data_IF_353863497173
#
_entry.id   IF_353863497173
#
_cell.length_a   1.000
_cell.length_b   1.000
_cell.length_c   1.000
_cell.angle_alpha   90.00
_cell.angle_beta   90.00
_cell.angle_gamma   90.00
#
_symmetry.space_group_name_H-M   'P 1'
#
loop_
_entity.id
_entity.type
_entity.pdbx_description
1 polymer ?
#
# COMPACT_ATOMS: atom_id res chain seq x y z
N UNK A 1 18.72 -21.71 7.39
CA UNK A 1 18.52 -20.61 6.76
C UNK A 1 19.14 -19.32 6.60
N UNK A 2 19.02 -19.06 5.23
CA UNK A 2 19.99 -17.71 5.04
C UNK A 2 19.56 -16.35 5.89
N UNK A 3 20.72 -15.76 6.22
CA UNK A 3 20.25 -14.48 7.07
C UNK A 3 19.21 -13.65 7.08
N UNK A 4 19.48 -13.36 5.44
CA UNK A 4 18.29 -13.01 4.60
C UNK A 4 17.02 -12.88 4.80
N UNK A 5 16.39 -13.99 4.87
CA UNK A 5 15.36 -14.35 5.17
C UNK A 5 14.66 -13.95 6.65
N UNK A 6 15.38 -14.04 7.70
CA UNK A 6 15.34 -13.72 9.29
C UNK A 6 15.35 -12.28 9.02
N UNK A 7 16.08 -11.32 8.38
CA UNK A 7 15.95 -9.80 8.48
C UNK A 7 15.08 -9.37 7.86
N UNK A 8 14.60 -10.44 6.39
CA UNK A 8 13.58 -9.97 5.48
C UNK A 8 11.93 -9.98 6.70
N UNK A 9 12.12 -11.34 7.32
CA UNK A 9 10.85 -11.60 8.36
C UNK A 9 10.62 -10.10 9.19
N UNK A 10 12.25 -9.88 9.96
CA UNK A 10 11.95 -9.09 10.85
C UNK A 10 11.46 -7.88 10.24
N UNK A 11 11.73 -7.17 9.19
CA UNK A 11 11.78 -6.03 8.28
C UNK A 11 10.07 -5.71 8.29
N UNK A 12 9.38 -7.16 7.91
CA UNK A 12 8.14 -7.09 7.55
C UNK A 12 7.23 -7.30 8.94
N UNK A 13 8.37 -7.70 9.98
CA UNK A 13 6.92 -7.72 11.35
C UNK A 13 6.64 -6.75 11.77
N UNK A 14 6.88 -5.16 11.27
CA UNK A 14 6.17 -3.66 11.75
C UNK A 14 5.75 -3.01 10.39
N UNK A 15 5.17 -3.71 9.49
CA UNK A 15 4.66 -3.51 8.20
C UNK A 15 3.45 -2.24 8.47
N UNK A 16 2.69 -2.65 9.12
CA UNK A 16 1.08 -1.96 9.37
C UNK A 16 1.31 -0.60 10.17
N UNK A 17 2.64 -0.67 11.43
CA UNK A 17 3.18 0.43 11.89
C UNK A 17 3.94 1.37 11.08
N UNK A 18 4.57 0.68 9.69
CA UNK A 18 5.13 1.47 8.81
C UNK A 18 4.06 2.05 7.83
N UNK A 19 3.71 1.39 7.51
CA UNK A 19 2.23 2.16 6.33
C UNK A 19 1.21 3.43 7.03
N UNK A 20 1.01 3.03 8.72
CA UNK A 20 0.55 4.35 9.46
C UNK A 20 1.84 5.64 9.70
N UNK A 21 2.83 5.29 9.85
CA UNK A 21 3.79 6.34 10.28
C UNK A 21 4.32 6.61 8.68
N UNK A 22 4.07 6.46 7.58
CA UNK A 22 4.83 6.84 6.38
C UNK A 22 4.57 8.37 6.07
N UNK A 23 3.62 8.85 7.08
CA UNK A 23 3.52 9.96 7.00
C UNK A 23 4.92 11.11 6.97
N UNK A 24 5.85 10.07 8.55
CA UNK A 24 6.88 10.51 8.98
C UNK A 24 8.06 10.06 8.14
N UNK A 25 8.09 9.42 7.36
CA UNK A 25 9.14 8.83 6.80
C UNK A 25 9.93 9.70 5.52
N UNK A 26 10.69 10.10 6.19
CA UNK A 26 12.08 10.97 4.87
C UNK A 26 12.67 11.94 5.88
N UNK A 27 13.89 12.77 5.26
CA UNK A 27 14.57 14.00 5.67
C UNK A 27 14.26 14.92 6.34
N UNK A 28 13.79 15.42 7.76
CA UNK A 28 13.13 16.16 8.40
C UNK A 28 11.71 16.38 8.99
N UNK A 29 11.41 15.17 8.74
CA UNK A 29 10.10 14.73 8.85
C UNK A 29 9.86 13.40 10.69
N UNK A 30 9.99 14.13 11.34
CA UNK A 30 9.73 13.97 12.74
C UNK A 30 8.49 13.77 13.24
N UNK A 31 8.07 12.40 14.36
CA UNK A 31 6.47 12.52 15.04
C UNK A 31 6.75 13.48 15.85
N UNK A 32 6.00 14.42 15.83
CA UNK A 32 5.67 15.64 16.63
C UNK A 32 5.53 15.36 18.74
N UNK A 33 6.45 16.28 19.17
CA UNK A 33 6.28 15.78 20.89
C UNK A 33 4.58 15.91 21.17
N UNK A 34 3.79 16.44 20.64
CA UNK A 34 2.67 17.32 20.67
C UNK A 34 1.30 15.93 19.96
N UNK A 35 0.93 15.57 21.03
CA UNK A 35 -0.16 14.45 20.61
C UNK A 35 -1.07 14.72 20.04
N UNK A 36 -2.22 16.64 19.88
CA UNK A 36 -2.78 16.86 19.44
C UNK A 36 -2.45 17.17 17.63
N UNK A 37 -0.76 17.24 17.23
CA UNK A 37 -0.85 17.42 16.12
C UNK A 37 -0.89 15.68 15.53
N UNK A 38 0.13 14.83 16.05
CA UNK A 38 -0.09 13.72 15.60
C UNK A 38 -1.43 12.92 15.29
N UNK A 39 -2.32 13.52 16.33
CA UNK A 39 -3.73 12.62 16.15
C UNK A 39 -4.12 13.30 15.03
N UNK A 40 -4.22 14.37 14.57
CA UNK A 40 -4.58 14.83 13.32
C UNK A 40 -4.41 14.49 12.10
N UNK A 41 -3.06 14.49 12.13
CA UNK A 41 -2.11 13.98 11.15
C UNK A 41 -2.39 12.22 10.68
N UNK A 42 -2.43 11.58 11.81
CA UNK A 42 -2.53 10.41 11.83
C UNK A 42 -4.36 9.55 11.34
N UNK A 43 -5.00 10.59 11.90
CA UNK A 43 -6.40 10.23 11.50
C UNK A 43 -6.70 9.80 10.19
N UNK A 44 -6.61 10.43 8.84
CA UNK A 44 -7.11 9.75 8.04
C UNK A 44 -6.46 8.28 7.68
N UNK A 45 -5.23 8.33 8.09
CA UNK A 45 -4.76 6.85 7.66
C UNK A 45 -4.79 5.75 8.93
N UNK A 46 -5.65 6.06 10.20
CA UNK A 46 -6.21 5.40 11.27
C UNK A 46 -7.99 4.85 10.45
N UNK A 47 -8.35 5.98 9.97
CA UNK A 47 -9.83 5.45 9.41
C UNK A 47 -9.33 4.91 7.90
N UNK A 48 -8.62 5.23 7.08
CA UNK A 48 -8.36 4.29 6.14
C UNK A 48 -8.05 2.58 6.93
N UNK A 49 -7.37 2.94 7.61
CA UNK A 49 -6.86 1.30 7.79
C UNK A 49 -8.14 0.56 8.30
N UNK A 50 -8.97 0.90 9.42
CA UNK A 50 -9.98 0.35 9.42
C UNK A 50 -10.61 0.36 8.46
N UNK A 51 -11.05 0.87 7.63
CA UNK A 51 -12.25 0.56 6.35
C UNK A 51 -11.71 -0.48 6.33
N UNK A 52 -9.87 -0.49 5.52
CA UNK A 52 -9.59 -1.53 4.68
C UNK A 52 -9.69 -3.14 5.39
N UNK A 53 -9.88 -3.15 6.76
CA UNK A 53 -10.18 -3.84 7.58
C UNK A 53 -11.17 -4.89 7.21
N UNK A 54 -12.45 -4.39 7.42
CA UNK A 54 -13.48 -5.05 6.59
C UNK A 54 -13.21 -5.53 5.38
N UNK A 55 -12.77 -5.21 5.01
CA UNK A 55 -11.89 -5.80 3.10
C UNK A 55 -11.45 -6.66 3.01
N UNK A 56 -11.02 -7.48 4.88
CA UNK A 56 -9.54 -8.28 4.95
C UNK A 56 -8.32 -7.71 5.06
N UNK A 57 -8.25 -6.66 5.09
CA UNK A 57 -7.03 -5.59 5.72
C UNK A 57 -6.31 -5.79 6.88
N UNK A 58 -5.32 -4.52 7.34
CA UNK A 58 -4.72 -5.54 8.49
C UNK A 58 -5.61 -4.75 9.81
N UNK A 59 -5.70 -5.67 10.81
CA UNK A 59 -6.80 -4.74 11.90
C UNK A 59 -5.86 -3.89 12.80
N UNK A 60 -6.64 -2.86 13.47
CA UNK A 60 -6.15 -1.68 13.93
C UNK A 60 -5.06 -2.38 15.44
N UNK A 61 -5.75 -3.16 15.99
CA UNK A 61 -5.10 -4.07 16.91
C UNK A 61 -4.03 -4.68 16.66
N UNK A 62 -3.51 -5.56 15.29
CA UNK A 62 -2.19 -5.63 14.73
C UNK A 62 -0.99 -4.38 14.82
N UNK A 63 -1.85 -3.30 14.05
CA UNK A 63 -1.22 -2.35 14.02
C UNK A 63 -0.55 -1.52 15.85
N UNK A 64 -1.37 -1.31 16.08
CA UNK A 64 -0.97 -1.02 17.59
C UNK A 64 0.15 -2.19 18.53
N UNK A 65 -0.10 -3.34 18.28
CA UNK A 65 0.90 -4.52 18.67
C UNK A 65 2.38 -3.92 17.86
N UNK A 66 2.42 -4.04 16.50
CA UNK A 66 3.55 -3.89 15.89
C UNK A 66 3.82 -1.90 16.16
N UNK A 67 3.33 -0.94 16.64
CA UNK A 67 3.90 0.09 16.92
C UNK A 67 4.50 0.15 18.32
N UNK A 68 3.99 -0.86 19.83
CA UNK A 68 4.66 -1.42 20.82
C UNK A 68 5.72 -1.99 20.39
N UNK A 69 5.64 -3.32 20.25
CA UNK A 69 7.25 -3.73 19.72
C UNK A 69 8.35 -2.74 18.71
N UNK A 70 7.62 -2.11 18.38
CA UNK A 70 8.53 -0.69 17.46
C UNK A 70 9.51 0.23 18.44
N UNK A 71 8.37 0.47 19.73
CA UNK A 71 8.58 1.00 21.11
C UNK A 71 9.81 0.31 22.04
N UNK A 72 9.57 -1.13 22.16
CA UNK A 72 10.46 -1.87 22.71
C UNK A 72 11.90 -1.95 22.07
N UNK A 73 11.61 -1.84 20.43
CA UNK A 73 12.98 -1.99 19.54
C UNK A 73 13.53 -0.61 19.86
N UNK A 74 12.91 0.90 20.20
CA UNK A 74 13.90 1.56 19.96
C UNK A 74 14.70 2.03 21.35
N UNK A 75 13.77 1.17 22.51
CA UNK A 75 14.77 1.36 23.78
C UNK A 75 16.02 0.32 23.39
N UNK A 76 15.93 -0.64 22.96
CA UNK A 76 16.89 -1.54 22.87
C UNK A 76 17.95 -0.75 22.03
N UNK A 77 17.49 -0.42 21.07
CA UNK A 77 18.41 0.48 19.60
C UNK A 77 18.07 1.96 19.16
N UNK A 78 18.21 2.53 20.54
CA UNK A 78 18.06 4.32 20.39
C UNK A 78 18.07 4.93 19.10
N UNK A 79 19.61 4.19 18.76
CA UNK A 79 20.18 4.65 17.31
C UNK A 79 19.06 4.06 16.07
N UNK A 80 18.30 3.65 16.17
CA UNK A 80 17.62 3.17 14.78
C UNK A 80 17.85 1.83 14.52
N UNK A 81 19.41 1.21 14.69
CA UNK A 81 20.29 0.20 13.76
C UNK A 81 19.56 -1.23 14.00
N UNK A 82 18.94 -1.85 14.37
CA UNK A 82 18.02 -2.20 14.56
C UNK A 82 16.99 -2.71 13.03
N UNK A 83 17.49 -3.83 12.28
CA UNK A 83 16.99 -3.65 10.66
C UNK A 83 15.56 -3.62 10.46
N UNK A 84 14.86 -4.22 11.64
CA UNK A 84 12.67 -3.81 11.40
C UNK A 84 12.95 -2.49 11.74
N UNK A 85 13.70 -1.78 12.41
CA UNK A 85 13.38 0.01 12.34
C UNK A 85 13.70 0.46 11.25
N UNK A 86 13.93 -0.22 10.07
CA UNK A 86 14.39 0.41 9.04
C UNK A 86 13.20 1.22 8.39
N UNK A 87 13.58 2.41 8.45
CA UNK A 87 12.28 3.30 7.64
C UNK A 87 11.28 3.56 8.55
N UNK A 88 11.53 3.70 9.72
CA UNK A 88 10.23 3.85 10.73
C UNK A 88 11.15 5.40 11.60
N UNK A 89 10.07 6.40 11.20
CA UNK A 89 10.85 7.53 12.34
C UNK A 89 10.90 7.35 13.51
N UNK A 90 11.84 8.39 14.10
CA UNK A 90 12.04 8.76 15.54
C UNK A 90 10.73 10.29 15.92
N UNK A 91 10.86 10.38 17.06
CA UNK A 91 10.26 11.20 17.29
C UNK A 91 11.06 12.60 17.17
N UNK A 92 10.46 14.16 17.30
CA UNK A 92 11.08 15.42 17.73
C UNK A 92 12.39 15.28 18.47
N UNK A 93 11.73 15.02 19.79
CA UNK A 93 12.87 14.55 20.97
C UNK A 93 13.21 12.86 21.05
N UNK A 94 14.26 12.96 20.06
CA UNK A 94 14.89 10.96 19.96
C UNK A 94 14.60 10.21 21.45
N UNK A 95 14.89 10.72 22.59
CA UNK A 95 14.71 9.89 23.62
C UNK A 95 12.88 9.76 24.23
N UNK A 96 12.28 10.34 24.04
CA UNK A 96 10.75 9.96 23.38
C UNK A 96 10.39 9.19 22.64
N UNK A 97 11.42 8.82 21.85
CA UNK A 97 10.82 8.16 20.44
C UNK A 97 9.78 6.74 20.75
N UNK A 98 10.29 5.51 22.14
CA UNK A 98 9.09 4.65 22.54
C UNK A 98 8.04 5.06 23.03
N UNK A 99 7.94 6.66 23.95
CA UNK A 99 6.72 6.93 24.61
C UNK A 99 5.62 7.20 23.73
N UNK A 100 6.25 8.08 22.61
CA UNK A 100 5.69 8.39 21.27
C UNK A 100 5.01 7.27 20.66
N UNK A 101 5.31 6.43 20.43
CA UNK A 101 4.92 5.10 19.37
C UNK A 101 4.18 4.29 20.58
N UNK A 102 4.10 4.20 21.86
CA UNK A 102 3.27 3.96 23.05
C UNK A 102 1.66 4.44 22.82
N UNK A 103 1.80 5.49 22.60
CA UNK A 103 1.05 6.63 22.75
C UNK A 103 -0.02 6.91 21.39
N UNK A 104 0.64 6.29 20.57
CA UNK A 104 0.15 5.94 19.19
C UNK A 104 -0.63 5.17 18.97
N UNK A 105 0.13 3.63 19.60
CA UNK A 105 -0.52 2.36 19.63
C UNK A 105 -1.68 2.73 20.84
N UNK A 106 -1.82 3.26 21.94
CA UNK A 106 -2.90 3.31 22.69
C UNK A 106 -4.15 4.76 21.87
N UNK A 107 -3.17 5.27 21.17
CA UNK A 107 -4.83 5.83 20.37
C UNK A 107 -5.40 5.16 19.15
N UNK A 108 -4.44 4.14 18.72
CA UNK A 108 -4.89 3.55 17.53
C UNK A 108 -5.94 2.29 17.96
N UNK A 109 -5.45 1.70 19.35
CA UNK A 109 -6.50 0.89 19.83
C UNK A 109 -7.12 0.97 20.20
N UNK A 110 -7.45 2.13 20.53
CA UNK A 110 -8.67 3.43 21.25
C UNK A 110 -9.77 3.22 20.48
N UNK A 111 -8.81 3.27 19.06
CA UNK A 111 -10.28 3.52 18.05
C UNK A 111 -11.56 2.94 17.55
N UNK A 112 -12.21 3.22 18.06
CA UNK A 112 -13.34 2.10 18.58
C UNK A 112 -15.01 2.78 17.38
N UNK A 113 -15.33 2.25 16.28
CA UNK A 113 -16.14 2.88 15.53
C UNK A 113 -17.69 2.89 16.47
N UNK A 114 -18.46 3.76 16.12
CA UNK A 114 -18.43 4.93 15.68
C UNK A 114 -18.53 6.40 16.37
N UNK A 115 -18.27 7.74 16.31
CA UNK A 115 -18.45 9.07 17.24
C UNK A 115 -19.23 9.92 16.59
N UNK A 116 -19.12 9.79 14.90
CA UNK A 116 -19.29 11.19 14.74
C UNK A 116 -19.52 10.25 12.82
N UNK A 117 -20.87 10.45 12.26
CA UNK A 117 -20.86 10.38 10.64
C UNK A 117 -20.17 11.28 10.19
N UNK A 118 -20.97 12.37 10.77
CA UNK A 118 -19.89 13.62 10.08
C UNK A 118 -18.29 13.34 10.30
N UNK A 119 -17.69 13.11 11.37
CA UNK A 119 -16.02 12.76 11.08
C UNK A 119 -16.22 11.86 9.85
N UNK A 120 -16.84 10.63 10.06
CA UNK A 120 -16.89 9.68 8.99
C UNK A 120 -16.59 9.70 7.61
N UNK A 121 -17.83 10.21 7.24
CA UNK A 121 -18.70 10.96 5.74
C UNK A 121 -18.25 12.37 5.04
N UNK A 122 -17.89 13.09 6.51
CA UNK A 122 -18.34 14.68 5.94
C UNK A 122 -16.58 14.65 5.92
N UNK A 123 -15.86 14.19 5.96
CA UNK A 123 -14.21 14.34 6.16
C UNK A 123 -13.92 13.95 4.70
N UNK A 124 -13.38 14.72 3.68
CA UNK A 124 -12.70 13.80 2.52
C UNK A 124 -11.55 12.91 2.25
N UNK A 125 -11.91 12.17 1.69
CA UNK A 125 -10.54 10.94 1.84
C UNK A 125 -9.64 11.98 1.30
N UNK A 126 -8.19 11.66 2.37
CA UNK A 126 -7.07 12.02 1.69
C UNK A 126 -6.35 10.72 0.36
N UNK A 127 -5.70 11.46 -0.79
CA UNK A 127 -5.04 10.55 -1.71
C UNK A 127 -4.31 9.38 -0.79
N UNK A 128 -2.87 8.89 0.49
CA UNK A 128 -3.21 8.09 1.07
C UNK A 128 -3.73 7.68 1.94
N UNK A 129 -4.98 7.93 2.39
CA UNK A 129 -5.83 6.88 2.72
C UNK A 129 -6.86 6.16 1.73
N UNK A 130 -6.70 6.72 0.54
CA UNK A 130 -7.49 6.14 -0.69
C UNK A 130 -6.70 4.85 -1.17
N UNK A 131 -5.27 5.37 -1.15
CA UNK A 131 -4.39 4.06 -1.63
C UNK A 131 -4.18 2.90 -1.03
N UNK A 132 -4.80 3.09 0.26
CA UNK A 132 -5.33 1.69 0.96
C UNK A 132 -5.64 0.99 0.17
N UNK A 133 -6.85 1.08 -0.30
CA UNK A 133 -7.77 0.30 -1.77
C UNK A 133 -7.36 -0.59 -2.49
N UNK A 134 -6.00 0.17 -2.77
CA UNK A 134 -5.02 -0.35 -4.27
C UNK A 134 -3.79 -1.01 -3.94
N UNK A 135 -3.17 -1.99 -2.78
CA UNK A 135 -2.10 -2.07 -2.77
C UNK A 135 -1.44 -3.22 -3.53
N UNK A 136 -2.14 -3.84 -4.45
CA UNK A 136 -1.60 -4.54 -5.35
C UNK A 136 -1.44 -3.53 -6.66
N UNK A 137 -2.32 -2.05 -7.07
CA UNK A 137 -1.94 -1.67 -8.03
C UNK A 137 -0.82 -0.73 -7.44
N UNK A 138 -0.66 -0.18 -6.45
CA UNK A 138 0.44 0.33 -5.35
C UNK A 138 1.74 -0.49 -6.43
N UNK A 139 2.35 -1.71 -6.49
CA UNK A 139 3.10 -2.74 -6.88
C UNK A 139 3.28 -2.64 -8.07
N UNK A 140 2.13 -2.48 -8.81
CA UNK A 140 1.66 -2.97 -10.37
C UNK A 140 2.38 -2.04 -11.49
N UNK A 141 1.77 -0.87 -11.34
CA UNK A 141 1.83 0.48 -12.04
C UNK A 141 2.96 1.12 -11.87
N UNK A 142 4.27 1.04 -11.16
CA UNK A 142 5.47 1.44 -11.37
C UNK A 142 5.87 0.98 -12.79
N UNK A 143 5.55 -0.82 -12.84
CA UNK A 143 6.47 -1.86 -13.53
C UNK A 143 5.83 -1.09 -14.83
N UNK A 144 4.63 -0.65 -15.23
CA UNK A 144 4.16 -0.23 -16.56
C UNK A 144 4.60 2.06 -16.75
N UNK A 145 4.33 2.43 -15.55
CA UNK A 145 4.15 3.85 -15.65
C UNK A 145 5.77 4.59 -14.68
N UNK A 146 6.01 3.94 -13.85
CA UNK A 146 7.37 4.13 -13.33
C UNK A 146 8.67 5.00 -14.59
N UNK A 147 9.24 5.79 -13.79
CA UNK A 147 10.89 6.35 -14.54
C UNK A 147 11.81 4.88 -15.07
N UNK A 148 11.34 3.44 -14.71
CA UNK A 148 11.73 2.59 -15.87
C UNK A 148 10.97 1.55 -15.66
N UNK A 149 9.37 2.20 -16.27
CA UNK A 149 8.31 1.32 -16.36
C UNK A 149 8.53 0.67 -18.02
N UNK A 150 8.46 -1.26 -17.75
CA UNK A 150 8.37 -1.87 -18.44
C UNK A 150 9.44 -1.94 -20.03
N UNK A 151 9.81 -0.84 -20.38
CA UNK A 151 10.58 0.04 -21.47
C UNK A 151 12.19 -0.40 -20.99
N UNK A 152 12.70 -1.24 -20.27
CA UNK A 152 14.12 -1.33 -20.49
C UNK A 152 14.59 -2.93 -20.20
N UNK A 153 13.96 -3.63 -20.94
CA UNK A 153 14.80 -4.71 -22.29
C UNK A 153 14.77 -3.35 -24.05
N UNK A 154 16.13 -3.37 -23.97
CA UNK A 154 16.23 -2.96 -25.45
C UNK A 154 15.44 -3.61 -26.69
N UNK A 155 14.68 -4.42 -26.28
CA UNK A 155 13.59 -5.55 -26.97
C UNK A 155 12.32 -4.75 -27.00
N UNK A 156 11.68 -4.36 -26.27
CA UNK A 156 10.53 -3.21 -26.14
C UNK A 156 9.98 -2.02 -26.44
N UNK A 157 10.93 -1.41 -27.53
CA UNK A 157 10.83 0.15 -27.39
C UNK A 157 9.46 0.30 -28.36
N UNK A 158 8.85 -0.62 -29.27
CA UNK A 158 7.89 -0.84 -30.56
C UNK A 158 6.53 -1.67 -29.15
N UNK A 159 6.66 -2.26 -28.03
CA UNK A 159 5.19 -3.21 -27.30
C UNK A 159 4.27 -2.34 -27.18
N UNK A 160 3.00 -2.52 -27.06
CA UNK A 160 2.09 -2.05 -26.91
C UNK A 160 1.46 -2.11 -25.31
N UNK A 161 0.38 -1.52 -24.89
CA UNK A 161 0.48 -2.13 -23.19
C UNK A 161 -0.36 -3.62 -23.61
N UNK A 162 -1.06 -4.19 -24.44
CA UNK A 162 -1.26 -5.01 -24.45
C UNK A 162 0.12 -6.01 -24.09
N UNK A 163 0.73 -6.12 -25.03
CA UNK A 163 2.00 -7.00 -25.02
C UNK A 163 2.53 -6.68 -23.41
N UNK A 164 2.61 -5.62 -22.94
CA UNK A 164 3.30 -5.35 -21.67
C UNK A 164 2.35 -6.32 -20.48
N UNK A 165 1.20 -6.40 -20.76
CA UNK A 165 0.36 -6.79 -19.74
C UNK A 165 0.06 -8.48 -20.14
N UNK A 166 0.39 -8.89 -21.25
CA UNK A 166 0.56 -10.35 -21.57
C UNK A 166 1.86 -10.97 -21.02
N UNK A 167 2.99 -10.24 -21.02
CA UNK A 167 4.23 -10.40 -20.36
C UNK A 167 4.00 -10.31 -18.63
N UNK A 168 3.21 -9.60 -18.05
CA UNK A 168 2.95 -9.47 -16.96
C UNK A 168 2.70 -10.88 -16.42
N UNK A 169 1.15 -11.25 -17.32
CA UNK A 169 0.53 -12.27 -16.83
C UNK A 169 1.61 -13.16 -17.05
N UNK A 170 2.31 -13.30 -18.27
CA UNK A 170 3.26 -14.68 -18.01
C UNK A 170 4.43 -15.25 -17.03
N UNK A 171 4.87 -13.97 -16.45
CA UNK A 171 5.89 -13.41 -15.18
C UNK A 171 4.95 -13.88 -14.07
N UNK A 172 3.82 -13.49 -13.83
CA UNK A 172 2.86 -13.95 -12.30
C UNK A 172 3.03 -15.53 -12.60
N UNK A 173 2.96 -16.01 -13.65
CA UNK A 173 2.71 -17.31 -13.85
C UNK A 173 3.61 -18.31 -13.03
N UNK A 174 3.59 -19.64 -12.13
CA UNK A 174 2.10 -19.70 -11.84
C UNK A 174 1.21 -19.54 -10.48
N UNK A 175 1.65 -18.28 -10.04
CA UNK A 175 1.19 -17.42 -8.72
C UNK A 175 0.15 -16.85 -9.38
N UNK A 176 -0.50 -16.79 -10.52
CA UNK A 176 -1.85 -15.55 -11.24
C UNK A 176 -2.72 -16.09 -10.36
N UNK A 177 -2.97 -17.52 -10.58
CA UNK A 177 -4.80 -17.46 -9.23
C UNK A 177 -4.52 -16.72 -8.58
N UNK A 178 -3.47 -16.72 -7.34
CA UNK A 178 -3.79 -16.13 -6.26
C UNK A 178 -3.59 -14.32 -6.43
N UNK A 179 -3.61 -14.05 -7.22
CA UNK A 179 -2.59 -12.65 -7.99
C UNK A 179 -3.59 -11.58 -8.70
N UNK A 180 -3.69 -12.69 -9.78
CA UNK A 180 -4.27 -11.55 -11.09
C UNK A 180 -5.73 -11.27 -10.28
N UNK A 181 -6.73 -12.35 -9.79
CA UNK A 181 -8.01 -11.82 -9.88
C UNK A 181 -8.35 -10.88 -8.49
N UNK A 182 -7.43 -10.84 -7.30
CA UNK A 182 -7.33 -9.59 -6.84
C UNK A 182 -6.71 -7.83 -7.66
N UNK A 183 -5.98 -7.91 -8.33
CA UNK A 183 -5.18 -7.04 -9.36
C UNK A 183 -6.50 -6.35 -10.44
N UNK A 184 -7.40 -7.45 -10.79
CA UNK A 184 -8.29 -7.17 -11.29
C UNK A 184 -9.36 -6.57 -10.76
N UNK A 185 -9.87 -6.84 -9.32
CA UNK A 185 -10.96 -6.30 -8.53
C UNK A 185 -10.46 -4.73 -8.14
N UNK A 186 -9.06 -4.55 -8.15
CA UNK A 186 -8.56 -3.27 -7.76
C UNK A 186 -8.56 -2.28 -8.74
N UNK A 187 -8.81 -2.95 -10.26
CA UNK A 187 -8.79 -1.95 -11.41
C UNK A 187 -9.82 -2.13 -11.50
N UNK A 188 -11.38 -2.90 -11.44
CA UNK A 188 -12.59 -2.35 -11.54
C UNK A 188 -13.01 -1.67 -10.31
N UNK A 189 -12.68 -1.42 -9.11
CA UNK A 189 -12.47 -0.51 -7.87
C UNK A 189 -12.56 0.85 -8.39
N UNK A 190 -11.10 0.62 -9.69
CA UNK A 190 -10.62 2.48 -9.46
C UNK A 190 -11.77 2.72 -10.39
N UNK A 191 -12.26 1.86 -11.08
CA UNK A 191 -13.30 3.05 -12.46
C UNK A 191 -14.66 2.99 -11.82
N UNK A 192 -14.73 2.52 -10.79
CA UNK A 192 -15.99 2.92 -9.71
C UNK A 192 -15.76 3.99 -9.07
N UNK A 193 -14.91 4.20 -8.59
CA UNK A 193 -14.17 5.47 -7.66
C UNK A 193 -13.95 6.57 -8.47
N UNK A 194 -13.48 6.48 -9.59
CA UNK A 194 -12.94 7.37 -10.45
C UNK A 194 -13.65 7.70 -11.70
N UNK A 195 -14.23 9.10 -12.03
CA UNK A 195 -14.97 9.10 -12.96
C UNK A 195 -14.70 9.61 -14.28
N UNK A 196 -13.47 10.05 -13.70
CA UNK A 196 -12.69 11.05 -15.25
C UNK A 196 -11.08 10.36 -15.55
N UNK A 197 -10.59 10.63 -16.61
CA UNK A 197 -8.94 10.29 -16.59
C UNK A 197 -8.12 11.14 -15.70
N UNK A 198 -8.85 12.73 -15.44
CA UNK A 198 -7.84 13.48 -15.21
C UNK A 198 -7.82 12.91 -13.66
N UNK A 199 -8.90 12.62 -12.78
CA UNK A 199 -8.99 12.08 -11.38
C UNK A 199 -8.12 10.67 -11.59
N UNK A 200 -8.37 9.61 -12.16
CA UNK A 200 -7.41 8.58 -12.29
C UNK A 200 -5.80 9.11 -12.50
N UNK A 201 -5.63 9.50 -13.28
CA UNK A 201 -3.96 10.37 -13.49
C UNK A 201 -3.23 11.08 -12.33
N UNK A 202 -4.40 11.52 -11.97
CA UNK A 202 -3.92 12.54 -10.54
C UNK A 202 -3.86 11.95 -9.21
N UNK A 203 -4.39 10.81 -9.34
CA UNK A 203 -4.55 9.33 -8.28
C UNK A 203 -3.08 8.74 -8.24
N UNK A 204 -2.76 8.28 -9.74
CA UNK A 204 -2.53 6.76 -9.73
C UNK A 204 -0.47 7.71 -10.43
N UNK A 205 -0.91 8.31 -11.33
CA UNK A 205 0.18 8.98 -11.60
C UNK A 205 1.02 10.27 -10.89
N UNK A 206 0.19 10.67 -10.44
CA UNK A 206 0.59 11.80 -9.03
C UNK A 206 0.75 11.27 -7.48
N UNK A 207 0.85 11.77 -6.28
CA UNK A 207 1.22 12.22 -4.97
C UNK A 207 0.79 10.26 -4.31
N UNK A 208 0.26 9.60 -4.53
CA UNK A 208 -0.10 8.29 -3.61
C UNK A 208 0.89 7.01 -4.11
N UNK A 209 0.85 6.95 -5.73
CA UNK A 209 1.46 5.71 -6.34
C UNK A 209 2.67 5.39 -7.22
N UNK A 210 3.09 6.86 -7.55
CA UNK A 210 4.39 6.93 -8.29
C UNK A 210 4.52 6.58 -9.42
N UNK A 211 3.28 6.46 -10.37
CA UNK A 211 3.11 6.28 -11.71
C UNK A 211 3.73 7.33 -12.31
N UNK A 212 5.08 7.52 -13.03
CA UNK A 212 5.23 8.15 -13.82
C UNK A 212 4.45 8.51 -15.00
N UNK A 213 4.39 9.70 -15.92
CA UNK A 213 3.19 9.94 -16.91
C UNK A 213 3.32 9.23 -18.34
N UNK A 214 2.56 7.67 -18.09
CA UNK A 214 2.02 7.37 -19.25
C UNK A 214 1.56 7.43 -20.28
N UNK A 215 2.02 6.96 -21.86
CA UNK A 215 1.34 7.76 -22.52
C UNK A 215 -0.09 7.31 -23.00
N UNK A 216 -0.56 5.88 -21.99
CA UNK A 216 -1.69 5.60 -22.44
C UNK A 216 -2.89 5.98 -20.99
N UNK A 217 -4.02 6.28 -21.34
CA UNK A 217 -5.24 6.80 -20.18
C UNK A 217 -5.59 5.61 -19.44
N UNK A 218 -5.56 5.48 -18.36
CA UNK A 218 -6.29 4.88 -17.44
C UNK A 218 -7.40 4.30 -17.36
N UNK A 219 -8.23 5.22 -17.97
CA UNK A 219 -9.50 4.51 -18.15
C UNK A 219 -9.81 3.60 -19.20
N UNK A 220 -8.94 3.66 -20.26
CA UNK A 220 -8.31 2.34 -21.12
C UNK A 220 -7.60 1.35 -20.99
N UNK A 221 -6.73 1.26 -20.03
CA UNK A 221 -6.05 0.51 -19.45
C UNK A 221 -6.43 -0.36 -18.79
N UNK A 222 -7.23 0.37 -17.69
CA UNK A 222 -7.86 -0.79 -16.33
C UNK A 222 -9.13 -1.90 -17.15
N UNK A 223 -9.66 -1.21 -18.26
CA UNK A 223 -10.72 -2.68 -18.76
C UNK A 223 -9.87 -3.53 -19.48
N UNK A 224 -8.68 -2.78 -20.01
CA UNK A 224 -7.62 -3.93 -21.20
C UNK A 224 -7.13 -4.75 -19.97
N UNK A 225 -6.42 -4.72 -19.20
CA UNK A 225 -5.58 -5.34 -18.25
C UNK A 225 -6.96 -6.32 -17.32
N UNK A 226 -8.28 -5.70 -17.27
CA UNK A 226 -9.19 -6.18 -16.67
C UNK A 226 -9.47 -7.82 -17.44
N UNK A 227 -9.92 -7.61 -18.66
CA UNK A 227 -10.17 -8.23 -19.92
C UNK A 227 -9.17 -9.36 -20.11
N UNK A 228 -7.23 -9.33 -20.55
CA UNK A 228 -6.86 -10.11 -20.38
C UNK A 228 -5.97 -10.98 -19.38
N UNK A 229 -6.30 -10.28 -17.94
CA UNK A 229 -5.89 -11.18 -16.78
C UNK A 229 -7.58 -12.82 -16.80
N UNK A 230 -8.77 -11.74 -16.89
CA UNK A 230 -9.65 -12.31 -17.03
C UNK A 230 -9.62 -13.82 -17.88
N UNK A 231 -9.54 -12.85 -19.47
CA UNK A 231 -9.39 -14.29 -20.29
C UNK A 231 -8.33 -15.10 -19.61
N UNK A 232 -7.16 -14.76 -19.24
CA UNK A 232 -5.89 -16.02 -19.20
C UNK A 232 -6.61 -17.22 -17.87
N UNK A 233 -7.36 -16.19 -16.92
CA UNK A 233 -7.75 -16.93 -15.78
C UNK A 233 -8.56 -18.14 -16.25
N UNK A 234 -9.82 -17.91 -17.04
CA UNK A 234 -10.77 -18.52 -17.68
C UNK A 234 -10.33 -20.00 -18.81
N UNK A 235 -8.61 -19.55 -19.39
CA UNK A 235 -8.14 -20.21 -20.21
C UNK A 235 -7.52 -21.76 -19.24
N UNK A 236 -6.42 -20.70 -18.74
CA UNK A 236 -5.51 -21.83 -17.60
C UNK A 236 -6.16 -22.28 -16.80
N UNK A 237 -6.80 -21.61 -15.57
CA UNK A 237 -7.18 -22.28 -14.58
C UNK A 237 -8.48 -22.08 -14.30
N UNK A 238 -9.47 -23.20 -15.10
CA UNK A 238 -11.06 -23.65 -14.61
C UNK A 238 -11.00 -24.54 -13.66
N UNK A 239 -11.50 -23.61 -12.47
CA UNK A 239 -11.27 -24.45 -11.21
C UNK A 239 -12.14 -25.63 -11.44
N UNK A 240 -13.48 -26.68 -12.35
CA UNK A 240 -13.89 -27.35 -12.78
C UNK A 240 -13.86 -27.99 -14.15
N UNK A 241 -12.32 -27.85 -14.80
CA UNK A 241 -11.82 -28.61 -15.70
C UNK A 241 -11.18 -29.95 -14.62
N UNK A 242 -12.06 -30.81 -15.36
CA UNK A 242 -11.38 -32.41 -14.41
C UNK A 242 -9.85 -32.33 -15.50
N UNK A 243 -8.71 -32.61 -14.50
CA UNK A 243 -7.78 -33.61 -15.64
C UNK A 243 -8.10 -34.82 -15.80
N UNK A 244 -8.05 -34.57 -17.66
CA UNK A 244 -8.41 -36.12 -18.26
C UNK A 244 -7.16 -36.53 -18.71
#
# INVERSE_FOLDING_TARGET
MSTNRQELAEYFSLQGARVLMARYEGFLQSVPDDASVWRRELFPMVRGMWNAAEGGGRELYEVAAELRRAADLFEQHPDGSHHALKKLPKAETEVRTPKAYREIAAYVEGWKAPFDHEALHGTPLTVRELSLRFPRLSQILPIYFGQDGVAVSDDMQDSTAEDGIRMYISETHPGCLWQLPGVVAECAEALALFHTEDELDAFFSGGAMGGGSGSEDFIDFFPLFIRLCTEHMKEAHSPLRKQS
#
